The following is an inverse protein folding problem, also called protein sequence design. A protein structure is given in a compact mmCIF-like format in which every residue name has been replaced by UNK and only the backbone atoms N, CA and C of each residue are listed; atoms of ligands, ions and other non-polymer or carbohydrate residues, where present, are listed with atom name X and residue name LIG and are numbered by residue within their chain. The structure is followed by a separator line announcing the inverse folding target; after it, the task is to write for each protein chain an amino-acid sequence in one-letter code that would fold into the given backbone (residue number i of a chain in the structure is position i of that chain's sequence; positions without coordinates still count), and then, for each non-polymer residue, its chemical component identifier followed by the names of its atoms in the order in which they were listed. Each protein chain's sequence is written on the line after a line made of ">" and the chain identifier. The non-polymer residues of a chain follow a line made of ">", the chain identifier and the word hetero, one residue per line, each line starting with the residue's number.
data_IF_227243049425
#
_entry.id   IF_227243049425
#
_cell.length_a   1.000
_cell.length_b   1.000
_cell.length_c   1.000
_cell.angle_alpha   90.00
_cell.angle_beta   90.00
_cell.angle_gamma   90.00
#
_symmetry.space_group_name_H-M   'P 1'
#
loop_
_entity.id
_entity.type
_entity.pdbx_description
1 polymer ?
#
# COMPACT_ATOMS: atom_id res chain seq x y z
N UNK A 1 30.08 18.48 -28.94
CA UNK A 1 30.26 18.20 -27.18
C UNK A 1 29.37 18.04 -27.10
N UNK A 2 27.53 18.48 -26.97
CA UNK A 2 26.33 18.24 -26.49
C UNK A 2 26.25 16.36 -26.38
N UNK A 3 26.26 15.70 -27.65
CA UNK A 3 26.11 14.62 -27.41
C UNK A 3 27.26 13.95 -26.79
N UNK A 4 28.47 14.10 -27.00
CA UNK A 4 29.47 13.12 -25.70
C UNK A 4 29.32 13.34 -24.45
N UNK A 5 28.40 14.64 -23.55
CA UNK A 5 28.03 14.77 -22.67
C UNK A 5 26.95 14.15 -22.06
N UNK A 6 26.55 14.02 -22.88
CA UNK A 6 24.66 12.89 -22.64
C UNK A 6 25.47 10.96 -22.47
N UNK A 7 25.92 10.95 -23.46
CA UNK A 7 26.79 9.55 -23.78
C UNK A 7 27.53 9.03 -21.72
N UNK A 8 27.94 10.50 -21.38
CA UNK A 8 28.39 10.27 -20.13
C UNK A 8 27.59 9.65 -18.68
N UNK A 9 26.45 10.67 -19.24
CA UNK A 9 25.58 10.42 -18.27
C UNK A 9 24.95 9.10 -18.33
N UNK A 10 24.73 8.57 -19.57
CA UNK A 10 23.86 6.97 -19.83
C UNK A 10 25.05 5.68 -19.03
N UNK A 11 25.99 5.79 -19.35
CA UNK A 11 27.20 5.50 -18.61
C UNK A 11 27.36 5.09 -17.08
N UNK A 12 27.16 6.50 -16.70
CA UNK A 12 27.21 6.21 -15.10
C UNK A 12 25.85 5.98 -14.59
N UNK A 13 24.30 5.98 -15.12
CA UNK A 13 23.57 5.32 -14.52
C UNK A 13 23.23 3.74 -14.82
N UNK A 14 23.81 3.47 -16.38
CA UNK A 14 23.81 1.55 -16.12
C UNK A 14 23.88 0.76 -15.47
N UNK A 15 24.88 1.38 -14.04
CA UNK A 15 24.97 0.05 -13.17
C UNK A 15 24.34 0.50 -12.00
N UNK A 16 23.76 1.98 -11.87
CA UNK A 16 22.46 2.91 -10.56
C UNK A 16 21.28 1.68 -9.91
N UNK A 17 21.61 0.85 -9.53
CA UNK A 17 20.27 0.30 -9.17
C UNK A 17 20.32 -0.13 -7.64
N UNK A 18 18.93 0.19 -6.82
CA UNK A 18 18.79 -0.48 -5.46
C UNK A 18 17.34 -1.38 -5.65
N UNK A 19 17.24 -2.08 -4.21
CA UNK A 19 16.39 -3.07 -4.30
C UNK A 19 15.02 -2.60 -4.06
N UNK A 20 14.03 -2.60 -5.55
CA UNK A 20 13.07 -2.16 -5.16
C UNK A 20 11.76 -3.49 -4.77
N UNK A 21 10.69 -3.46 -3.80
CA UNK A 21 9.69 -3.99 -3.44
C UNK A 21 8.57 -4.17 -4.02
N UNK A 22 7.93 -5.37 -4.28
CA UNK A 22 6.81 -5.53 -5.43
C UNK A 22 5.28 -4.70 -5.24
N UNK A 23 5.50 -4.66 -3.43
CA UNK A 23 3.94 -4.00 -3.25
C UNK A 23 4.33 -2.91 -2.58
N UNK A 24 3.36 -1.61 -3.10
CA UNK A 24 3.41 -0.46 -2.34
C UNK A 24 1.92 0.30 -2.22
N UNK A 25 0.94 0.66 -1.09
CA UNK A 25 -0.18 1.06 -1.29
C UNK A 25 -0.11 2.17 -2.47
N UNK A 26 -1.30 2.67 -2.97
CA UNK A 26 -1.84 3.92 -4.03
C UNK A 26 -1.75 5.24 -3.53
N UNK A 27 -1.74 5.01 -2.17
CA UNK A 27 -2.15 6.48 -1.46
C UNK A 27 -0.36 6.88 -1.27
N UNK A 28 0.67 6.56 -1.34
CA UNK A 28 1.54 6.93 -1.26
C UNK A 28 1.98 7.32 -2.91
N UNK A 29 1.00 7.98 -3.70
CA UNK A 29 1.12 8.68 -4.50
C UNK A 29 1.63 7.96 -5.94
N UNK A 30 1.49 7.19 -5.87
CA UNK A 30 1.94 6.23 -7.55
C UNK A 30 3.47 6.43 -7.07
N UNK A 31 4.33 6.75 -7.93
CA UNK A 31 5.40 7.43 -7.90
C UNK A 31 6.36 8.06 -6.96
N UNK A 32 5.08 8.84 -6.35
CA UNK A 32 5.72 10.15 -5.77
C UNK A 32 6.95 10.27 -4.57
N UNK A 33 6.47 8.47 -4.23
CA UNK A 33 7.17 8.63 -2.78
C UNK A 33 8.59 7.72 -3.46
N UNK A 34 9.32 8.08 -2.42
CA UNK A 34 10.73 7.37 -2.62
C UNK A 34 10.79 5.51 -1.95
N UNK A 35 10.87 4.63 -2.72
CA UNK A 35 10.70 3.59 -2.00
C UNK A 35 12.30 3.15 -1.47
N UNK A 36 12.27 2.55 -0.10
CA UNK A 36 13.23 2.00 0.70
C UNK A 36 12.65 0.62 0.60
N UNK A 37 13.64 -0.49 0.52
CA UNK A 37 13.19 -1.81 1.03
C UNK A 37 14.36 -2.17 1.98
N UNK A 38 13.44 -1.95 3.90
CA UNK A 38 14.50 -2.56 4.74
C UNK A 38 14.51 -3.79 4.96
N UNK A 39 13.31 -4.60 4.20
CA UNK A 39 13.18 -5.76 5.03
C UNK A 39 12.24 -6.71 3.28
N UNK A 40 13.18 -7.74 3.23
CA UNK A 40 12.07 -8.66 2.19
C UNK A 40 11.06 -9.60 2.52
N UNK A 41 9.88 -9.55 2.12
CA UNK A 41 9.06 -10.42 1.96
C UNK A 41 7.95 -9.90 3.20
N UNK A 42 7.41 -10.95 3.55
CA UNK A 42 6.36 -10.81 4.60
C UNK A 42 6.48 -12.24 5.57
N UNK A 43 7.19 -12.09 7.00
CA UNK A 43 6.97 -12.62 8.01
C UNK A 43 6.40 -13.88 8.48
N UNK A 44 4.76 -13.66 7.43
CA UNK A 44 3.64 -14.59 8.08
C UNK A 44 3.67 -15.47 6.82
N UNK A 45 3.47 -14.65 5.59
CA UNK A 45 3.13 -15.21 4.12
C UNK A 45 2.19 -16.64 4.10
N UNK A 46 1.28 -16.78 5.12
CA UNK A 46 -0.20 -17.74 5.32
C UNK A 46 -1.31 -17.09 5.34
N UNK A 47 -1.78 -15.82 5.29
CA UNK A 47 -2.91 -15.40 5.01
C UNK A 47 -3.54 -16.31 3.85
N UNK A 48 -4.58 -16.51 4.05
CA UNK A 48 -5.32 -17.46 2.71
C UNK A 48 -5.60 -16.29 1.66
N UNK A 49 -5.59 -15.14 1.42
CA UNK A 49 -5.75 -14.31 0.28
C UNK A 49 -4.76 -13.60 -0.16
N UNK A 50 -3.59 -13.98 0.16
CA UNK A 50 -2.54 -13.21 -0.28
C UNK A 50 -1.31 -13.82 -0.68
N UNK A 51 -1.47 -15.37 0.61
CA UNK A 51 -0.52 -16.19 0.43
C UNK A 51 1.19 -16.53 0.84
N UNK A 52 1.33 -15.04 0.55
CA UNK A 52 2.88 -14.48 0.33
C UNK A 52 3.09 -14.32 -1.47
N UNK A 53 2.10 -14.90 -2.01
CA UNK A 53 1.89 -14.72 -3.56
C UNK A 53 2.73 -13.82 -4.12
N UNK A 54 2.04 -12.32 -3.78
CA UNK A 54 3.14 -10.86 -3.92
C UNK A 54 4.80 -11.23 -4.24
N UNK A 55 5.64 -11.65 -3.12
CA UNK A 55 6.65 -11.77 -2.95
C UNK A 55 7.04 -13.38 -3.67
N UNK A 56 6.85 -14.26 -4.19
CA UNK A 56 6.91 -15.72 -4.91
C UNK A 56 6.95 -16.81 -3.58
N UNK A 57 6.45 -16.31 -2.61
CA UNK A 57 6.20 -17.35 -1.51
C UNK A 57 7.95 -17.19 -1.01
N UNK A 58 8.79 -16.00 -1.20
CA UNK A 58 10.08 -16.02 -1.08
C UNK A 58 9.92 -16.11 0.78
N UNK A 59 11.02 -16.31 1.69
CA UNK A 59 11.09 -16.07 3.08
C UNK A 59 11.73 -14.76 3.32
N UNK A 60 11.20 -14.62 4.72
CA UNK A 60 11.33 -12.97 5.06
C UNK A 60 12.80 -12.70 5.70
N UNK A 61 13.11 -11.44 5.08
CA UNK A 61 14.88 -11.47 5.88
C UNK A 61 14.38 -10.10 6.00
N UNK A 62 15.66 -9.61 7.12
CA UNK A 62 15.72 -8.24 7.75
C UNK A 62 17.27 -8.41 6.86
N UNK A 63 17.19 -6.64 6.07
CA UNK A 63 18.80 -6.67 5.76
C UNK A 63 19.46 -5.93 6.44
N UNK A 64 21.02 -6.00 5.98
CA UNK A 64 21.87 -5.66 6.82
C UNK A 64 21.73 -3.72 6.92
N UNK A 65 22.38 -3.44 7.65
CA UNK A 65 22.29 -1.56 7.92
C UNK A 65 23.61 -1.26 6.99
N UNK A 66 24.55 -1.87 6.57
CA UNK A 66 25.22 -1.28 5.66
C UNK A 66 24.99 -1.60 4.27
N UNK A 67 24.38 -2.82 4.11
CA UNK A 67 23.57 -2.91 2.86
C UNK A 67 22.79 -2.00 2.60
N UNK A 68 21.65 -1.05 3.25
CA UNK A 68 20.85 0.01 2.74
C UNK A 68 21.34 1.00 2.78
N UNK A 69 22.47 1.26 3.67
CA UNK A 69 23.26 2.35 3.51
C UNK A 69 23.98 2.82 2.32
N UNK A 70 24.15 1.83 1.73
CA UNK A 70 24.73 1.45 0.78
C UNK A 70 23.85 1.96 -0.66
N UNK A 71 22.60 1.09 -0.24
CA UNK A 71 21.72 1.96 -0.83
C UNK A 71 21.10 3.29 -1.55
N UNK A 72 21.18 3.92 -0.33
CA UNK A 72 21.04 5.52 0.26
C UNK A 72 22.13 6.31 -0.64
N UNK A 73 23.27 5.50 -0.38
CA UNK A 73 24.16 6.09 -1.36
C UNK A 73 23.99 5.95 -3.19
N UNK A 74 23.73 4.75 -3.55
CA UNK A 74 23.49 4.74 -5.02
C UNK A 74 22.23 5.88 -5.38
N UNK A 75 21.35 5.77 -4.41
CA UNK A 75 20.11 6.76 -4.56
C UNK A 75 20.51 8.43 -4.71
N UNK A 76 21.53 8.43 -3.85
CA UNK A 76 22.01 9.87 -4.24
C UNK A 76 23.17 9.52 -5.35
N UNK A 77 23.94 8.73 -5.37
CA UNK A 77 24.34 9.08 -7.05
C UNK A 77 22.97 9.40 -7.75
N UNK A 78 22.21 8.77 -8.15
CA UNK A 78 20.97 8.96 -9.17
C UNK A 78 20.53 10.30 -9.03
N UNK A 79 20.19 10.80 -7.98
CA UNK A 79 19.93 12.33 -8.13
C UNK A 79 20.90 13.06 -8.03
N UNK A 80 21.95 13.01 -7.67
CA UNK A 80 23.21 13.57 -8.60
C UNK A 80 23.21 13.85 -10.13
N UNK A 81 22.67 12.45 -10.61
CA UNK A 81 23.24 12.20 -12.51
C UNK A 81 22.42 13.15 -12.78
N UNK A 82 20.60 12.46 -12.15
CA UNK A 82 19.20 13.85 -12.63
C UNK A 82 19.72 15.08 -12.57
N UNK A 83 20.50 15.58 -11.15
CA UNK A 83 20.47 16.88 -11.44
C UNK A 83 21.18 17.53 -12.40
N UNK A 84 22.33 16.92 -12.80
CA UNK A 84 23.49 17.06 -13.83
C UNK A 84 22.63 17.10 -15.25
N UNK A 85 21.92 16.37 -15.64
CA UNK A 85 21.29 16.40 -16.80
C UNK A 85 20.25 17.19 -17.04
N UNK A 86 19.75 17.46 -15.19
CA UNK A 86 18.49 18.63 -15.64
C UNK A 86 19.38 19.73 -16.11
N UNK A 87 20.22 20.59 -15.05
CA UNK A 87 21.02 21.36 -15.45
C UNK A 87 21.87 21.49 -17.02
N UNK A 88 21.62 20.36 -17.52
CA UNK A 88 22.77 20.17 -19.17
C UNK A 88 21.62 20.90 -20.27
N UNK A 89 20.07 19.69 -19.79
CA UNK A 89 18.98 20.16 -20.66
C UNK A 89 18.07 21.38 -20.41
N UNK A 90 18.16 21.75 -19.40
CA UNK A 90 17.51 23.43 -19.20
C UNK A 90 16.16 22.76 -18.75
N UNK A 91 15.59 21.84 -17.81
CA UNK A 91 14.51 21.25 -17.22
C UNK A 91 14.23 19.95 -16.90
N UNK A 92 13.21 19.95 -15.75
CA UNK A 92 12.99 18.30 -15.24
C UNK A 92 12.41 16.86 -16.07
N UNK A 93 11.58 17.92 -17.41
CA UNK A 93 10.69 17.47 -18.57
C UNK A 93 11.61 16.94 -19.14
N UNK A 94 12.71 17.68 -19.70
CA UNK A 94 14.09 16.73 -20.74
C UNK A 94 14.12 15.66 -20.19
N UNK A 95 14.60 16.06 -18.96
CA UNK A 95 15.13 14.51 -18.03
C UNK A 95 14.49 13.02 -17.93
N UNK A 96 13.45 13.17 -18.10
CA UNK A 96 12.09 12.34 -18.21
C UNK A 96 12.09 11.97 -19.77
N UNK A 97 12.15 12.38 -20.56
CA UNK A 97 12.74 12.02 -22.02
C UNK A 97 13.63 11.37 -22.58
N UNK A 98 14.92 12.50 -21.94
CA UNK A 98 15.94 12.01 -21.90
C UNK A 98 16.08 9.94 -21.45
N UNK A 99 16.06 10.00 -19.87
CA UNK A 99 15.58 8.64 -19.33
C UNK A 99 14.90 7.46 -20.25
N UNK A 100 13.62 7.87 -20.34
CA UNK A 100 12.69 7.18 -21.32
C UNK A 100 13.21 6.81 -22.94
N UNK A 101 14.22 7.64 -23.50
CA UNK A 101 14.99 7.05 -24.81
C UNK A 101 16.21 6.74 -25.08
N UNK A 102 16.52 6.80 -23.43
CA UNK A 102 17.89 5.22 -23.17
C UNK A 102 17.66 4.35 -22.34
N UNK A 103 16.82 4.11 -21.44
CA UNK A 103 16.27 2.94 -21.09
C UNK A 103 14.92 2.47 -21.28
N UNK A 104 14.96 2.01 -22.45
CA UNK A 104 13.19 1.70 -22.82
C UNK A 104 13.27 0.11 -22.17
N UNK A 105 11.75 0.05 -21.86
CA UNK A 105 11.23 -1.54 -21.62
C UNK A 105 11.71 -2.30 -22.09
N UNK A 106 12.10 -3.60 -21.49
CA UNK A 106 12.23 -4.72 -22.57
C UNK A 106 13.59 -5.49 -22.38
N UNK A 107 14.71 -4.51 -22.76
CA UNK A 107 15.76 -4.61 -23.04
C UNK A 107 16.88 -5.92 -22.12
N UNK A 108 16.76 -5.69 -20.98
CA UNK A 108 17.03 -7.18 -20.14
C UNK A 108 16.65 -7.13 -19.09
N UNK A 109 16.98 -8.13 -17.68
CA UNK A 109 16.76 -8.19 -16.63
C UNK A 109 17.42 -6.77 -15.47
N UNK A 110 18.60 -6.37 -15.79
CA UNK A 110 19.38 -5.74 -15.29
C UNK A 110 19.11 -4.43 -15.47
N UNK A 111 19.08 -3.94 -16.63
CA UNK A 111 18.38 -2.58 -17.37
C UNK A 111 16.96 -2.48 -17.08
N UNK A 112 15.63 -3.60 -16.60
CA UNK A 112 14.68 -3.28 -16.57
C UNK A 112 14.51 -2.62 -14.79
N UNK A 113 15.31 -3.38 -14.02
CA UNK A 113 15.53 -2.91 -12.45
C UNK A 113 16.40 -1.59 -12.47
N UNK A 114 17.13 -1.27 -13.27
CA UNK A 114 18.17 0.23 -13.06
C UNK A 114 17.09 0.92 -13.75
N UNK A 115 16.12 0.96 -14.96
CA UNK A 115 14.67 1.57 -15.00
C UNK A 115 14.06 2.37 -14.30
N UNK A 116 13.79 1.28 -13.38
CA UNK A 116 12.54 1.17 -12.76
C UNK A 116 12.98 2.02 -11.44
N UNK A 117 14.40 1.81 -10.69
CA UNK A 117 15.03 2.60 -9.74
C UNK A 117 15.33 4.01 -10.16
N UNK A 118 15.44 4.46 -11.49
CA UNK A 118 15.79 5.50 -11.71
C UNK A 118 14.42 6.06 -12.21
N UNK A 119 13.43 5.67 -12.43
CA UNK A 119 12.10 6.38 -12.93
C UNK A 119 11.26 6.77 -11.30
N UNK A 120 11.79 5.84 -10.41
CA UNK A 120 10.88 6.00 -9.15
C UNK A 120 11.75 7.43 -8.20
N UNK A 121 13.36 7.50 -8.18
CA UNK A 121 14.25 9.06 -8.23
C UNK A 121 13.34 10.06 -8.75
N UNK A 122 13.59 10.00 -9.88
CA UNK A 122 12.58 10.89 -11.00
C UNK A 122 11.51 11.21 -10.42
N UNK A 123 10.11 10.85 -10.23
CA UNK A 123 9.26 10.78 -10.09
C UNK A 123 9.11 11.49 -8.18
N UNK A 124 9.96 11.06 -7.51
CA UNK A 124 10.35 11.35 -6.02
C UNK A 124 10.82 12.87 -6.14
N UNK A 125 11.78 12.91 -6.82
CA UNK A 125 12.00 14.36 -6.96
C UNK A 125 11.05 15.74 -7.47
N UNK A 126 10.80 14.66 -8.58
CA UNK A 126 9.35 15.68 -9.47
C UNK A 126 8.16 16.10 -8.35
N UNK A 127 8.15 15.16 -7.26
CA UNK A 127 7.08 15.75 -6.42
C UNK A 127 7.57 16.15 -5.11
N UNK A 128 8.90 16.88 -5.35
CA UNK A 128 9.47 17.61 -4.27
C UNK A 128 10.46 16.84 -2.92
N UNK A 129 10.54 15.36 -3.50
CA UNK A 129 11.38 14.10 -2.62
C UNK A 129 11.51 14.60 -1.32
N UNK A 130 10.14 14.37 -0.38
CA UNK A 130 9.37 14.67 0.81
C UNK A 130 9.19 13.41 1.43
N UNK A 131 8.64 12.49 0.76
CA UNK A 131 7.93 11.41 1.08
C UNK A 131 8.98 10.03 0.98
N UNK A 132 8.97 9.38 1.56
CA UNK A 132 9.80 7.66 1.94
C UNK A 132 8.50 6.57 2.10
N UNK A 133 8.95 6.06 1.15
CA UNK A 133 7.86 4.29 1.77
C UNK A 133 8.95 3.05 2.16
N UNK A 134 8.77 3.05 3.14
CA UNK A 134 9.65 1.51 3.57
C UNK A 134 8.94 0.86 2.89
N UNK A 135 9.54 -0.07 2.15
CA UNK A 135 8.82 -1.05 1.27
C UNK A 135 8.69 -2.79 2.28
N UNK A 136 7.30 -3.49 1.73
CA UNK A 136 7.36 -4.94 2.28
C UNK A 136 7.08 -4.84 3.22
N UNK A 137 6.23 -5.99 3.92
CA UNK A 137 5.22 -6.37 4.73
C UNK A 137 5.20 -5.75 6.20
N UNK A 138 6.13 -5.68 7.05
CA UNK A 138 6.82 -5.49 8.15
C UNK A 138 7.84 -4.99 8.42
N UNK A 139 8.23 -3.92 8.24
CA UNK A 139 9.44 -3.22 7.97
C UNK A 139 9.69 -3.37 9.89
N UNK A 140 8.95 -2.79 10.95
CA UNK A 140 9.04 -2.92 12.25
C UNK A 140 9.49 -4.48 12.88
N UNK A 141 9.52 -5.08 12.52
CA UNK A 141 10.26 -6.41 12.83
C UNK A 141 11.56 -6.25 12.61
N UNK A 142 12.29 -4.91 12.40
CA UNK A 142 13.64 -5.08 12.73
C UNK A 142 13.74 -4.31 13.67
N UNK A 143 15.08 -4.72 14.55
CA UNK A 143 15.17 -4.05 15.59
C UNK A 143 15.49 -2.42 15.33
N UNK A 144 14.84 -2.05 16.83
CA UNK A 144 14.39 -0.02 16.80
C UNK A 144 15.77 0.44 16.62
N UNK A 145 16.92 -0.12 17.31
CA UNK A 145 18.19 0.93 17.27
C UNK A 145 18.88 0.80 15.54
N UNK A 146 18.37 0.09 14.88
CA UNK A 146 18.98 -0.51 13.54
C UNK A 146 18.39 0.40 12.94
N UNK A 147 16.97 0.64 12.81
CA UNK A 147 15.73 1.12 12.17
C UNK A 147 16.56 2.66 12.51
N UNK A 148 16.20 2.85 14.06
CA UNK A 148 16.80 4.45 14.09
C UNK A 148 17.89 4.80 13.18
N UNK A 149 18.81 4.08 13.46
CA UNK A 149 20.08 4.26 12.18
C UNK A 149 20.26 4.49 11.34
N UNK A 150 19.18 3.72 10.08
CA UNK A 150 18.64 3.77 9.06
C UNK A 150 18.42 5.33 8.30
N UNK A 151 16.45 5.42 9.56
CA UNK A 151 16.32 6.53 9.10
C UNK A 151 16.94 7.84 9.72
N UNK A 152 17.87 8.04 10.25
CA UNK A 152 19.15 8.86 10.96
C UNK A 152 19.81 9.02 9.65
N UNK A 153 20.62 8.28 8.77
CA UNK A 153 21.41 7.99 7.83
C UNK A 153 20.57 8.71 6.33
N UNK A 154 19.23 8.59 6.45
CA UNK A 154 18.63 8.65 5.07
C UNK A 154 17.84 10.07 5.06
N UNK A 155 17.47 10.50 5.80
CA UNK A 155 17.57 11.87 6.28
C UNK A 155 18.79 12.73 6.36
N UNK A 156 20.17 12.68 7.03
CA UNK A 156 21.07 13.47 6.89
C UNK A 156 21.82 13.12 5.31
N UNK A 157 21.18 12.46 4.28
CA UNK A 157 20.85 12.52 2.59
C UNK A 157 20.49 13.22 2.06
N UNK A 158 19.44 12.88 2.56
CA UNK A 158 17.74 14.14 1.91
C UNK A 158 16.88 14.41 2.92
N UNK A 159 17.52 16.07 3.39
CA UNK A 159 16.78 16.58 4.61
C UNK A 159 15.40 17.44 4.07
N UNK A 160 15.35 17.30 2.36
CA UNK A 160 13.89 17.71 2.26
C UNK A 160 13.11 16.49 2.87
N UNK A 161 12.90 15.06 3.69
CA UNK A 161 12.09 14.30 3.70
C UNK A 161 11.17 14.57 5.22
N UNK A 162 10.14 15.01 4.88
CA UNK A 162 9.19 15.20 5.81
C UNK A 162 7.86 14.19 6.49
N UNK A 163 8.16 13.04 5.92
CA UNK A 163 7.37 11.92 5.71
C UNK A 163 7.83 10.79 5.41
N UNK A 164 7.81 9.51 6.58
CA UNK A 164 8.28 8.79 6.10
C UNK A 164 7.10 7.16 6.79
N UNK A 165 6.93 6.31 5.69
CA UNK A 165 5.54 5.56 6.15
C UNK A 165 6.14 4.30 5.95
N UNK A 166 5.57 2.69 6.33
CA UNK A 166 5.67 1.63 5.95
C UNK A 166 4.30 1.07 6.37
N UNK A 167 4.31 -0.53 5.73
CA UNK A 167 3.17 -1.31 6.16
C UNK A 167 4.10 -2.11 7.73
N UNK A 168 3.13 -2.36 8.56
CA UNK A 168 3.31 -3.20 10.14
C UNK A 168 2.46 -4.23 10.37
N UNK A 169 2.18 -5.32 10.81
CA UNK A 169 1.64 -6.53 11.22
C UNK A 169 1.43 -5.77 12.54
N UNK A 170 -0.21 -6.05 12.89
CA UNK A 170 -0.70 -5.77 14.11
C UNK A 170 0.24 -6.57 15.17
N UNK A 171 0.92 -8.04 15.20
CA UNK A 171 1.50 -9.08 15.85
C UNK A 171 2.73 -7.95 15.84
N UNK A 172 3.46 -7.37 14.78
CA UNK A 172 4.29 -6.94 14.99
C UNK A 172 4.67 -5.49 16.02
N UNK A 173 3.52 -5.26 16.45
CA UNK A 173 3.26 -3.67 17.05
C UNK A 173 2.91 -4.33 18.03
N UNK A 174 2.38 -5.47 18.56
CA UNK A 174 1.91 -5.89 19.70
C UNK A 174 3.26 -6.10 20.69
N UNK A 175 4.74 -6.89 19.57
CA UNK A 175 5.52 -6.63 20.80
C UNK A 175 6.55 -5.51 20.91
N UNK A 176 6.28 -4.54 19.63
CA UNK A 176 7.25 -2.82 20.24
C UNK A 176 6.75 -2.90 21.47
N UNK A 177 7.57 -2.15 22.25
CA UNK A 177 7.27 -1.04 23.49
C UNK A 177 6.36 0.52 22.82
N UNK A 178 5.81 1.05 23.83
CA UNK A 178 5.72 1.85 22.97
C UNK A 178 6.77 3.08 22.95
N UNK A 179 7.54 3.16 23.85
CA UNK A 179 8.48 3.52 23.83
C UNK A 179 9.71 3.75 22.52
N UNK A 180 9.54 2.16 22.19
CA UNK A 180 10.47 2.18 20.88
C UNK A 180 9.58 2.91 19.64
N UNK A 181 8.38 2.97 19.75
CA UNK A 181 7.59 3.55 18.93
C UNK A 181 7.54 4.60 19.08
N UNK A 182 7.60 5.55 20.15
CA UNK A 182 7.28 6.78 20.29
C UNK A 182 8.90 7.25 19.71
N UNK A 183 10.21 6.75 20.20
CA UNK A 183 11.01 7.14 19.07
C UNK A 183 11.21 6.88 18.27
N UNK A 184 10.54 5.64 16.96
CA UNK A 184 10.41 5.84 15.92
C UNK A 184 10.18 6.75 14.93
N UNK A 185 8.68 7.34 15.99
CA UNK A 185 7.45 8.54 15.28
C UNK A 185 8.54 9.70 15.33
N UNK A 186 9.38 10.15 16.28
CA UNK A 186 9.83 11.61 16.64
C UNK A 186 11.36 11.52 15.54
N UNK A 187 11.60 10.53 14.84
CA UNK A 187 12.73 10.60 13.88
C UNK A 187 11.82 10.75 12.20
N UNK A 188 10.71 10.84 12.21
CA UNK A 188 9.79 10.80 10.94
C UNK A 188 9.18 9.57 10.62
N UNK A 189 9.11 8.24 11.07
CA UNK A 189 8.53 7.59 10.38
C UNK A 189 6.75 7.86 11.07
N UNK A 190 6.11 8.33 10.41
CA UNK A 190 5.04 9.40 10.90
C UNK A 190 3.66 8.45 10.77
N UNK A 191 3.65 7.49 9.63
CA UNK A 191 2.16 6.72 9.13
C UNK A 191 2.52 5.00 9.02
N UNK A 192 1.69 4.52 10.06
CA UNK A 192 2.20 2.82 9.41
C UNK A 192 0.53 2.28 8.63
N UNK A 193 0.57 1.62 8.02
CA UNK A 193 -0.50 1.05 6.93
C UNK A 193 -0.79 -0.71 7.71
N UNK A 194 -1.48 -0.90 8.22
CA UNK A 194 -1.82 -2.02 8.63
C UNK A 194 -3.64 -2.70 8.43
N UNK A 195 -3.16 -4.21 7.75
CA UNK A 195 -4.45 -4.66 7.41
C UNK A 195 -5.08 -5.12 8.36
N UNK A 196 -6.16 -4.59 8.49
CA UNK A 196 -7.53 -5.40 9.30
C UNK A 196 -7.72 -6.63 8.83
N UNK A 197 -8.52 -5.97 7.49
CA UNK A 197 -9.05 -6.87 6.71
C UNK A 197 -10.10 -6.83 7.11
N UNK A 198 -10.70 -7.90 8.27
CA UNK A 198 -11.92 -7.65 8.75
C UNK A 198 -12.03 -7.58 11.03
N UNK A 199 -12.89 -7.09 10.94
CA UNK A 199 -12.83 -7.01 12.62
C UNK A 199 -13.48 -8.65 13.37
N UNK A 200 -13.87 -9.62 12.16
CA UNK A 200 -14.58 -10.66 12.89
C UNK A 200 -13.35 -11.67 13.22
N UNK A 201 -13.05 -12.35 14.18
CA UNK A 201 -12.43 -13.26 14.22
C UNK A 201 -12.86 -14.90 13.89
N UNK A 202 -13.64 -15.16 13.33
CA UNK A 202 -14.28 -16.64 12.75
C UNK A 202 -13.76 -16.14 11.50
N UNK A 203 -13.70 -15.59 10.45
CA UNK A 203 -13.34 -14.71 9.39
C UNK A 203 -11.71 -14.77 9.85
N UNK A 204 -11.01 -14.06 10.41
CA UNK A 204 -9.60 -13.65 10.88
C UNK A 204 -9.01 -15.31 10.88
N UNK A 205 -9.86 -16.38 11.79
CA UNK A 205 -9.41 -17.89 11.70
C UNK A 205 -9.26 -18.57 10.20
N UNK A 206 -10.32 -18.27 9.52
CA UNK A 206 -10.63 -18.48 8.20
C UNK A 206 -9.62 -18.23 7.07
N UNK A 207 -9.19 -17.28 7.63
CA UNK A 207 -8.59 -16.64 6.07
C UNK A 207 -6.26 -16.69 7.00
N UNK A 208 -6.86 -17.37 8.39
CA UNK A 208 -4.90 -17.74 8.70
C UNK A 208 -4.64 -16.49 9.02
N UNK A 209 -5.16 -15.28 9.48
CA UNK A 209 -4.46 -13.80 9.32
C UNK A 209 -3.30 -14.09 10.57
N UNK A 210 -3.25 -14.92 11.75
CA UNK A 210 -2.29 -15.19 12.87
C UNK A 210 -2.87 -14.07 14.10
N UNK A 211 -3.80 -13.74 13.96
CA UNK A 211 -4.33 -12.86 14.91
C UNK A 211 -5.76 -12.24 15.07
N UNK A 212 -6.68 -12.08 16.25
CA UNK A 212 -7.93 -11.70 17.34
C UNK A 212 -7.80 -10.08 16.84
N UNK A 213 -9.18 -9.50 16.64
CA UNK A 213 -9.78 -8.34 17.04
C UNK A 213 -9.09 -7.63 17.79
N UNK A 214 -9.35 -8.35 19.03
CA UNK A 214 -8.93 -7.27 20.24
C UNK A 214 -7.36 -7.41 20.37
N UNK A 215 -6.27 -8.68 19.71
CA UNK A 215 -5.59 -8.36 19.82
C UNK A 215 -4.83 -7.21 18.92
N UNK A 216 -5.45 -7.02 17.86
CA UNK A 216 -5.62 -5.81 16.82
C UNK A 216 -5.70 -4.67 17.36
N UNK A 217 -6.84 -4.65 17.85
CA UNK A 217 -7.43 -3.41 18.46
C UNK A 217 -6.10 -2.94 19.16
N UNK A 218 -5.35 -3.51 20.21
CA UNK A 218 -4.86 -3.02 21.30
C UNK A 218 -3.18 -2.41 20.88
N UNK A 219 -3.06 -3.18 19.47
CA UNK A 219 -2.03 -3.23 18.97
C UNK A 219 -1.75 -1.41 17.82
N UNK A 220 -3.46 -1.81 17.53
CA UNK A 220 -3.53 0.04 17.01
C UNK A 220 -3.34 0.97 17.73
N UNK A 221 -4.10 0.89 18.98
CA UNK A 221 -4.49 1.99 19.87
C UNK A 221 -2.94 2.14 20.20
N UNK A 222 -2.13 1.28 20.67
CA UNK A 222 -0.78 1.74 21.26
C UNK A 222 -0.14 2.47 20.24
N UNK A 223 -0.06 1.77 18.60
CA UNK A 223 0.28 2.52 17.66
C UNK A 223 -0.02 4.19 17.85
N UNK A 224 -1.72 4.55 17.90
CA UNK A 224 -1.89 5.79 17.86
C UNK A 224 -1.75 6.83 19.47
N UNK A 225 -1.41 6.11 20.08
CA UNK A 225 -0.66 6.67 21.52
C UNK A 225 0.67 7.27 21.76
N UNK A 226 1.26 6.16 20.46
CA UNK A 226 3.01 6.50 20.25
C UNK A 226 2.67 8.07 19.40
N UNK A 227 1.77 8.21 18.86
CA UNK A 227 1.30 9.85 17.88
C UNK A 227 1.01 9.06 16.65
N UNK A 228 1.68 7.88 15.91
CA UNK A 228 1.50 7.45 14.40
C UNK A 228 0.03 8.01 13.96
N UNK A 229 -0.09 8.29 12.40
CA UNK A 229 -0.91 7.96 11.88
C UNK A 229 -1.21 6.62 11.21
N UNK A 230 -2.65 6.08 11.72
CA UNK A 230 -2.65 4.81 11.29
C UNK A 230 -3.34 4.55 10.01
N UNK A 231 -3.48 3.90 8.99
CA UNK A 231 -4.45 3.71 7.92
C UNK A 231 -4.49 2.03 7.97
N UNK A 232 -5.97 1.40 8.31
CA UNK A 232 -6.59 0.43 8.52
C UNK A 232 -6.62 0.02 7.25
N UNK A 233 -6.77 -1.29 6.82
CA UNK A 233 -7.09 -1.52 5.12
C UNK A 233 -8.34 -2.49 5.80
N UNK A 234 -9.41 -2.48 5.27
CA UNK A 234 -10.88 -3.44 5.68
C UNK A 234 -10.97 -4.28 3.92
N UNK A 235 -11.03 -5.23 3.85
CA UNK A 235 -11.64 -6.02 2.99
C UNK A 235 -13.05 -6.49 2.19
N UNK A 236 -14.33 -5.62 2.15
CA UNK A 236 -15.39 -6.45 1.95
C UNK A 236 -14.99 -7.48 0.92
N UNK A 237 -16.14 -8.31 1.44
CA UNK A 237 -16.86 -9.55 0.39
C UNK A 237 -15.80 -10.70 1.18
N UNK A 238 -14.10 -10.55 1.91
CA UNK A 238 -13.82 -11.50 2.62
C UNK A 238 -14.42 -12.25 3.58
N UNK A 239 -15.52 -12.44 4.09
CA UNK A 239 -16.41 -13.15 4.42
C UNK A 239 -17.54 -14.38 3.39
N UNK A 240 -17.43 -13.72 2.77
CA UNK A 240 -18.24 -14.21 1.43
C UNK A 240 -19.33 -14.33 1.90
N UNK A 241 -20.95 -15.15 0.78
CA UNK A 241 -22.34 -14.72 1.10
C UNK A 241 -22.51 -14.91 2.63
N UNK A 242 -22.23 -16.45 3.38
CA UNK A 242 -22.02 -16.99 4.41
C UNK A 242 -21.99 -15.51 5.22
N UNK A 243 -21.26 -15.07 5.97
CA UNK A 243 -20.95 -14.31 6.62
C UNK A 243 -20.52 -12.97 6.74
N UNK A 244 -20.97 -12.23 5.42
CA UNK A 244 -20.96 -10.69 5.18
C UNK A 244 -21.07 -9.70 6.43
N UNK A 245 -22.32 -9.83 7.04
CA UNK A 245 -22.92 -9.39 7.48
C UNK A 245 -22.63 -9.57 9.15
N UNK A 246 -21.98 -10.34 9.42
CA UNK A 246 -20.89 -10.74 10.58
C UNK A 246 -19.60 -10.16 10.56
N UNK A 247 -19.33 -9.64 9.24
CA UNK A 247 -17.90 -8.77 9.10
C UNK A 247 -18.35 -7.90 8.48
N UNK A 248 -19.83 -7.34 8.15
CA UNK A 248 -19.93 -5.68 8.37
C UNK A 248 -19.88 -5.40 9.58
N UNK A 249 -20.43 -5.60 10.77
CA UNK A 249 -20.82 -5.43 11.86
C UNK A 249 -19.60 -5.45 13.04
N UNK A 250 -18.82 -6.53 12.74
CA UNK A 250 -17.40 -6.88 13.94
C UNK A 250 -16.43 -6.07 13.10
N UNK A 251 -16.25 -5.92 12.18
CA UNK A 251 -15.20 -4.61 11.74
C UNK A 251 -15.27 -3.35 11.58
N UNK A 252 -17.28 -3.02 11.73
CA UNK A 252 -17.02 -1.31 12.58
C UNK A 252 -16.91 -1.49 13.59
N UNK A 253 -17.08 -2.41 14.38
CA UNK A 253 -16.87 -2.35 15.95
C UNK A 253 -15.61 -2.17 16.57
N UNK A 254 -14.50 -2.64 15.59
CA UNK A 254 -13.33 -3.01 15.70
C UNK A 254 -12.33 -1.43 15.27
N UNK A 255 -12.86 -0.72 14.01
CA UNK A 255 -12.65 0.44 13.93
C UNK A 255 -13.35 1.41 14.20
N UNK A 256 -14.26 1.59 15.03
CA UNK A 256 -15.18 2.51 16.15
C UNK A 256 -14.03 2.29 17.62
N UNK A 257 -13.68 1.37 18.01
CA UNK A 257 -13.09 1.01 19.13
C UNK A 257 -11.37 1.74 18.44
N UNK A 258 -10.71 1.57 17.26
CA UNK A 258 -9.41 2.14 17.06
C UNK A 258 -9.32 3.50 17.10
N UNK A 259 -10.96 3.60 16.07
CA UNK A 259 -10.64 5.56 15.60
C UNK A 259 -9.08 5.98 14.67
N UNK A 260 -8.83 4.66 13.83
CA UNK A 260 -7.69 5.17 13.01
C UNK A 260 -8.09 6.69 12.30
N UNK A 261 -6.70 6.89 11.67
CA UNK A 261 -6.66 8.00 10.85
C UNK A 261 -7.08 7.76 9.57
N UNK A 262 -6.79 6.49 9.02
CA UNK A 262 -7.85 6.12 7.63
C UNK A 262 -8.10 4.90 7.48
N UNK A 263 -9.57 4.87 6.92
CA UNK A 263 -9.82 3.48 6.58
C UNK A 263 -9.49 3.53 5.11
N UNK A 264 -9.18 2.66 4.65
CA UNK A 264 -9.12 2.03 3.67
C UNK A 264 -10.12 0.71 2.72
N UNK A 265 -10.88 0.51 1.84
CA UNK A 265 -11.68 0.20 1.74
C UNK A 265 -10.70 -0.48 0.09
N UNK A 266 -10.79 -2.00 0.36
CA UNK A 266 -9.71 -2.78 -1.34
C UNK A 266 -10.99 -4.60 -1.35
N UNK A 267 -11.66 -4.01 -1.90
CA UNK A 267 -12.74 -5.41 -2.39
C UNK A 267 -11.57 -6.49 -2.34
N UNK A 268 -11.99 -7.62 -1.46
CA UNK A 268 -11.43 -9.00 -1.95
C UNK A 268 -11.96 -9.19 -2.94
N UNK A 269 -10.44 -9.89 -3.69
CA UNK A 269 -10.83 -10.40 -5.43
C UNK A 269 -9.89 -11.81 -4.87
N UNK A 270 -10.18 -12.84 -5.46
CA UNK A 270 -9.55 -14.57 -5.35
C UNK A 270 -8.44 -14.06 -6.14
N UNK A 271 -7.28 -14.49 -6.21
CA UNK A 271 -6.08 -14.60 -6.63
C UNK A 271 -5.92 -15.76 -6.93
N UNK A 272 -5.18 -16.29 -8.01
CA UNK A 272 -4.37 -17.74 -8.28
C UNK A 272 -3.33 -18.09 -7.44
N UNK A 273 -3.11 -19.27 -7.20
CA UNK A 273 -1.90 -19.33 -6.18
C UNK A 273 -2.23 -19.43 -4.70
N UNK A 274 -3.78 -18.70 -3.99
CA UNK A 274 -3.57 -18.61 -2.94
C UNK A 274 -5.10 -19.85 -2.32
N UNK A 275 -4.79 -20.02 -1.48
CA UNK A 275 -5.78 -20.62 -0.77
C UNK A 275 -7.50 -20.71 -1.25
N UNK A 276 -7.56 -19.13 -0.77
CA UNK A 276 -9.11 -18.97 -0.93
C UNK A 276 -9.57 -18.62 -2.20
N UNK A 277 -8.60 -18.46 -3.35
CA UNK A 277 -9.02 -18.95 -4.78
C UNK A 277 -9.29 -20.21 -5.27
N UNK A 278 -8.63 -21.19 -4.51
CA UNK A 278 -9.14 -22.39 -4.59
C UNK A 278 -9.80 -23.24 -3.79
N UNK A 279 -10.77 -22.69 -2.48
CA UNK A 279 -11.72 -22.58 -2.32
C UNK A 279 -12.85 -21.93 -2.99
N UNK A 280 -12.62 -21.04 -3.75
CA UNK A 280 -14.29 -20.30 -4.47
C UNK A 280 -13.66 -20.95 -5.90
N UNK A 281 -12.82 -21.33 -6.74
CA UNK A 281 -12.94 -22.41 -7.43
C UNK A 281 -13.75 -23.99 -7.42
N UNK A 282 -13.81 -24.37 -6.34
CA UNK A 282 -14.35 -25.54 -5.69
C UNK A 282 -15.35 -25.57 -4.86
N UNK A 283 -15.91 -24.16 -5.05
CA UNK A 283 -17.20 -23.88 -4.96
C UNK A 283 -17.49 -23.91 -2.88
N UNK A 284 -16.60 -23.74 -2.21
CA UNK A 284 -16.48 -23.84 -0.68
C UNK A 284 -16.54 -22.61 -0.05
N UNK A 285 -16.25 -21.82 -1.22
CA UNK A 285 -16.03 -20.06 -0.76
C UNK A 285 -17.20 -19.35 -2.17
N UNK A 286 -18.54 -18.76 -1.41
CA UNK A 286 -19.42 -17.82 -2.72
C UNK A 286 -18.81 -16.46 -2.48
N UNK A 287 -18.72 -15.74 -3.55
CA UNK A 287 -18.63 -14.43 -3.77
C UNK A 287 -19.67 -13.85 -3.61
N UNK A 288 -19.96 -12.39 -3.43
CA UNK A 288 -20.87 -11.43 -3.05
C UNK A 288 -20.90 -11.16 -4.55
N UNK A 289 -22.41 -11.18 -4.64
CA UNK A 289 -23.01 -10.41 -6.02
C UNK A 289 -22.59 -8.52 -5.59
N UNK A 290 -22.50 -8.03 -6.90
CA UNK A 290 -22.44 -6.38 -6.52
C UNK A 290 -23.02 -5.42 -5.66
N UNK A 291 -24.68 -5.99 -5.21
CA UNK A 291 -25.67 -5.26 -4.82
C UNK A 291 -25.32 -6.17 -3.21
N UNK A 292 -24.86 -7.37 -3.18
CA UNK A 292 -24.50 -8.10 -2.11
C UNK A 292 -23.33 -7.40 -0.82
N UNK A 293 -22.24 -6.78 -2.19
CA UNK A 293 -21.05 -6.06 -1.29
C UNK A 293 -21.71 -4.68 -1.70
N UNK A 294 -22.32 -4.05 -1.82
CA UNK A 294 -22.29 -2.91 -1.76
C UNK A 294 -23.21 -2.37 -0.05
N UNK A 295 -24.60 -3.66 0.04
CA UNK A 295 -25.24 -3.94 1.44
C UNK A 295 -24.29 -4.28 2.61
N UNK A 296 -23.55 -5.09 2.15
CA UNK A 296 -22.01 -5.14 3.11
C UNK A 296 -20.96 -3.82 3.20
N UNK A 297 -20.97 -3.15 2.70
CA UNK A 297 -20.32 -1.85 2.42
C UNK A 297 -21.06 -1.10 3.32
N UNK A 298 -22.82 -0.54 3.20
CA UNK A 298 -23.64 -0.03 3.86
C UNK A 298 -23.58 -0.12 5.20
N UNK A 299 -23.70 -1.76 5.27
CA UNK A 299 -23.80 -1.80 6.87
C UNK A 299 -22.92 -1.27 7.78
N UNK A 300 -21.40 -1.29 7.38
CA UNK A 300 -20.08 -1.51 7.42
C UNK A 300 -20.61 0.31 8.12
N UNK A 301 -20.29 1.24 7.00
CA UNK A 301 -20.57 2.54 7.05
C UNK A 301 -21.70 3.23 8.05
N UNK A 302 -22.91 2.49 8.09
CA UNK A 302 -24.14 2.73 8.99
C UNK A 302 -23.72 2.74 10.65
N UNK A 303 -22.96 1.75 10.93
CA UNK A 303 -22.65 1.71 12.03
C UNK A 303 -21.00 1.72 12.82
N UNK A 304 -20.32 3.15 11.42
CA UNK A 304 -19.17 3.40 12.15
C UNK A 304 -19.35 4.64 12.64
N UNK A 305 -18.46 5.02 13.30
CA UNK A 305 -18.63 6.16 14.47
C UNK A 305 -16.89 6.36 14.82
N UNK A 306 -16.62 7.12 13.82
CA UNK A 306 -15.12 7.37 13.78
C UNK A 306 -15.02 8.80 13.33
N UNK A 307 -13.43 10.05 13.29
CA UNK A 307 -12.78 10.80 13.17
C UNK A 307 -11.80 10.33 12.51
N UNK A 308 -12.57 9.40 10.62
CA UNK A 308 -11.62 9.18 10.23
C UNK A 308 -11.49 10.03 8.28
N UNK A 309 -10.76 9.87 7.88
CA UNK A 309 -10.91 9.69 5.94
C UNK A 309 -11.32 8.06 5.82
N UNK A 310 -12.37 7.86 5.37
CA UNK A 310 -13.05 6.54 4.93
C UNK A 310 -12.01 6.65 3.06
N UNK A 311 -11.54 5.65 2.86
CA UNK A 311 -11.17 5.86 1.48
C UNK A 311 -11.69 4.74 0.59
N UNK A 312 -11.90 5.08 -0.71
CA UNK A 312 -11.91 4.11 -1.72
C UNK A 312 -11.12 4.18 -3.02
N UNK A 313 -10.27 4.21 -2.76
CA UNK A 313 -8.82 4.47 -3.56
C UNK A 313 -7.96 3.58 -4.70
N UNK A 314 -8.85 2.66 -4.74
CA UNK A 314 -8.47 1.56 -5.24
C UNK A 314 -9.36 1.57 -6.48
N UNK A 315 -8.90 0.67 -7.60
CA UNK A 315 -9.47 0.34 -8.83
C UNK A 315 -10.70 -0.55 -8.49
N UNK A 316 -10.32 -1.59 -7.93
CA UNK A 316 -11.15 -2.70 -7.41
C UNK A 316 -12.58 -2.44 -7.08
N UNK A 317 -12.41 -1.32 -6.06
CA UNK A 317 -13.88 -0.95 -5.25
C UNK A 317 -14.88 -0.88 -6.54
N UNK A 318 -16.24 -0.66 -5.49
CA UNK A 318 -17.22 -1.20 -6.65
C UNK A 318 -17.23 0.13 -8.23
N UNK A 319 -17.60 -0.31 -8.94
CA UNK A 319 -17.66 0.66 -10.34
C UNK A 319 -18.74 -0.17 -11.04
N UNK A 320 -18.99 0.15 -12.48
CA UNK A 320 -19.98 -0.06 -12.93
C UNK A 320 -19.79 0.49 -14.34
N UNK A 321 -20.65 0.16 -15.80
CA UNK A 321 -20.13 0.55 -17.01
C UNK A 321 -21.42 1.18 -17.44
N UNK A 322 -20.84 2.27 -18.47
CA UNK A 322 -21.62 3.57 -19.13
C UNK A 322 -21.17 2.96 -20.38
N UNK A 323 -21.98 1.81 -21.68
CA UNK A 323 -21.35 2.30 -22.40
C UNK A 323 -20.11 1.27 -22.54
N UNK A 324 -18.53 2.15 -22.93
CA UNK A 324 -17.37 1.85 -22.91
C UNK A 324 -16.70 2.02 -21.79
N UNK A 325 -17.05 2.76 -21.01
CA UNK A 325 -16.76 4.06 -19.54
C UNK A 325 -16.90 2.66 -18.56
N UNK A 326 -15.56 2.77 -17.76
CA UNK A 326 -15.90 2.37 -16.12
C UNK A 326 -16.21 3.41 -15.35
N UNK A 327 -17.01 3.34 -14.37
CA UNK A 327 -17.01 4.80 -13.62
C UNK A 327 -17.04 3.96 -12.11
N UNK A 328 -16.37 4.48 -11.38
CA UNK A 328 -16.44 4.05 -9.75
C UNK A 328 -17.45 4.97 -8.77
N UNK A 329 -18.08 4.48 -8.18
CA UNK A 329 -19.32 4.40 -7.53
C UNK A 329 -18.65 5.74 -6.33
N UNK A 330 -17.44 5.35 -5.89
CA UNK A 330 -16.63 6.54 -4.93
C UNK A 330 -15.63 6.52 -5.65
N UNK A 331 -14.95 8.00 -4.75
CA UNK A 331 -14.13 9.25 -5.45
C UNK A 331 -13.05 8.10 -5.06
N UNK A 332 -12.11 8.52 -6.07
CA UNK A 332 -10.50 7.81 -5.91
C UNK A 332 -9.61 8.52 -5.32
N UNK A 333 -10.08 9.44 -5.23
CA UNK A 333 -8.59 10.12 -4.37
C UNK A 333 -8.45 9.63 -2.76
N UNK A 334 -7.05 9.51 -2.91
CA UNK A 334 -6.34 9.33 -1.76
C UNK A 334 -6.66 9.92 -0.38
N UNK A 335 -7.24 11.02 0.10
CA UNK A 335 -7.91 11.63 1.00
C UNK A 335 -9.35 11.10 1.81
N UNK A 336 -9.99 10.62 0.69
CA UNK A 336 -10.95 9.77 1.03
C UNK A 336 -12.38 10.91 1.42
N UNK A 337 -13.30 10.48 1.96
CA UNK A 337 -14.49 10.99 2.76
C UNK A 337 -13.92 11.37 4.28
N UNK A 338 -14.25 12.69 4.45
CA UNK A 338 -14.32 12.98 6.20
C UNK A 338 -15.27 12.65 6.74
N UNK A 339 -15.02 12.01 7.73
CA UNK A 339 -16.07 11.34 8.88
C UNK A 339 -15.77 11.93 10.36
N UNK A 340 -17.16 12.33 10.82
CA UNK A 340 -18.12 12.18 10.10
C UNK A 340 -19.18 12.68 9.20
N UNK A 341 -18.61 13.81 8.48
CA UNK A 341 -19.46 15.28 8.07
C UNK A 341 -19.67 14.73 6.78
N UNK A 342 -18.61 13.44 5.64
CA UNK A 342 -19.55 12.96 4.58
C UNK A 342 -20.03 11.57 5.14
N UNK A 343 -20.61 11.28 6.08
CA UNK A 343 -21.22 9.78 5.87
C UNK A 343 -22.44 9.40 5.18
N UNK A 344 -23.26 10.20 5.42
CA UNK A 344 -24.79 10.65 4.23
C UNK A 344 -24.47 10.88 3.01
N UNK A 345 -23.24 11.47 2.60
CA UNK A 345 -23.02 11.16 1.14
C UNK A 345 -22.38 10.13 0.67
N UNK A 346 -21.77 8.90 1.98
CA UNK A 346 -21.39 7.73 1.17
C UNK A 346 -22.34 6.35 1.17
N UNK A 347 -23.40 7.67 1.96
CA UNK A 347 -24.57 5.87 1.96
C UNK A 347 -25.61 6.58 1.00
N UNK A 348 -25.52 7.34 0.50
CA UNK A 348 -26.20 8.24 -0.91
C UNK A 348 -25.79 7.65 -1.76
N UNK A 349 -24.48 7.97 -1.47
CA UNK A 349 -24.01 6.88 -3.27
C UNK A 349 -23.99 5.48 -3.08
N UNK A 350 -24.34 5.00 -2.24
CA UNK A 350 -24.72 3.30 -2.28
C UNK A 350 -25.83 3.11 -2.20
N UNK A 351 -26.90 4.08 -1.99
CA UNK A 351 -27.86 4.02 -2.65
C UNK A 351 -28.29 4.13 -3.96
N UNK A 352 -27.62 5.40 -4.21
CA UNK A 352 -28.02 5.46 -5.70
C UNK A 352 -26.98 4.28 -6.39
N UNK A 353 -25.82 3.29 -5.92
CA UNK A 353 -25.83 2.29 -6.77
C UNK A 353 -26.49 1.15 -6.48
N UNK A 354 -27.26 1.05 -5.59
CA UNK A 354 -28.24 0.17 -5.35
C UNK A 354 -29.55 0.05 -6.62
N UNK A 355 -29.60 1.12 -6.99
CA UNK A 355 -30.45 1.20 -8.02
C UNK A 355 -30.51 1.57 -9.55
N UNK A 356 -29.04 0.69 -9.51
CA UNK A 356 -28.60 0.36 -10.77
C UNK A 356 -28.27 -0.75 -10.81
N UNK A 357 -28.98 -1.08 -12.30
CA UNK A 357 -28.89 -2.31 -12.36
C UNK A 357 -27.61 -3.34 -12.33
N UNK A 358 -28.03 -4.61 -11.43
CA UNK A 358 -26.69 -5.14 -11.13
C UNK A 358 -25.79 -5.74 -12.51
N UNK A 359 -26.70 -5.91 -13.21
CA UNK A 359 -25.62 -6.75 -14.55
C UNK A 359 -24.76 -5.52 -14.97
N UNK A 360 -25.28 -4.16 -14.88
CA UNK A 360 -23.77 -3.64 -15.30
C UNK A 360 -22.62 -3.35 -14.49
N UNK A 361 -22.76 -4.35 -13.31
CA UNK A 361 -21.30 -3.71 -12.19
C UNK A 361 -20.26 -4.80 -12.92
N UNK A 362 -19.09 -4.45 -12.48
CA UNK A 362 -18.44 -5.19 -12.73
C UNK A 362 -18.37 -5.98 -11.64
N UNK A 363 -18.32 -7.42 -11.81
CA UNK A 363 -18.25 -8.49 -10.61
C UNK A 363 -16.96 -8.93 -10.29
N UNK A 364 -17.22 -9.45 -8.85
CA UNK A 364 -15.83 -9.59 -8.35
C UNK A 364 -14.55 -10.92 -9.37
N UNK A 365 -15.39 -12.07 -9.85
CA UNK A 365 -14.88 -12.30 -10.98
C UNK A 365 -14.19 -11.85 -12.14
N UNK A 366 -15.11 -11.23 -12.59
CA UNK A 366 -14.33 -9.86 -13.75
C UNK A 366 -12.57 -9.68 -13.12
N UNK A 367 -12.61 -9.38 -12.03
CA UNK A 367 -11.27 -8.53 -11.20
C UNK A 367 -10.25 -9.74 -11.31
N UNK A 368 -10.76 -11.04 -11.13
CA UNK A 368 -9.66 -12.01 -11.39
C UNK A 368 -9.17 -12.08 -12.33
N UNK A 369 -9.25 -11.85 -13.72
CA UNK A 369 -8.40 -11.69 -14.71
C UNK A 369 -7.45 -10.69 -15.18
N UNK A 370 -7.52 -9.57 -14.33
CA UNK A 370 -7.14 -8.65 -13.96
C UNK A 370 -5.38 -8.98 -13.39
N UNK A 371 -3.85 -8.59 -13.99
CA UNK A 371 -2.45 -9.09 -13.28
C UNK A 371 -2.92 -8.49 -11.88
N UNK A 372 -2.05 -9.40 -11.10
CA UNK A 372 -1.61 -8.71 -9.50
C UNK A 372 -0.82 -6.96 -9.95
N UNK A 373 -1.86 -5.75 -9.31
CA UNK A 373 -1.24 -4.87 -9.91
C UNK A 373 -1.06 -4.15 -8.52
#
# INVERSE_FOLDING_TARGET
>A
MAAMQLDFYVDKMKDLHFEIGPIRPPNEGGANSLLLRITRNCPWSRCAFCYGTPYGRQPFQIRRVDEIKREIDTIKLIVNVIDDINRALGGIDWVQSFIEAHFPFGENGHALQNFQCIINVLEWIRSGARTVFLQDADSLLMKTPQLLEILAYLKANFPSIERITSYARAKTLAIKTEEELAQLRKVGLSRLHIGLETGDDEILKLINKGITSSEHIEAAKKALRAGFEISEYVMPGIGGRSRWMRHALNTANALNEINPTFVRFRRFVPRPGTPLFNDWKEGRFQLLKPHELLLEIKTLIEHLQVNSRICFDHFINPAYRIGRKIVHLFSQDYSGYKFPEEKEKVLELIDYGLNIDEILWITTEELTKLPYI
#
